data_IF_802461531892
#
_entry.id   IF_802461531892
#
_cell.length_a   1.000
_cell.length_b   1.000
_cell.length_c   1.000
_cell.angle_alpha   90.00
_cell.angle_beta   90.00
_cell.angle_gamma   90.00
#
_symmetry.space_group_name_H-M   'P 1'
#
loop_
_entity.id
_entity.type
_entity.pdbx_description
1 polymer ?
#
# COMPACT_ATOMS: atom_id res chain seq x y z
N UNK A 1 -4.37 -0.53 15.13
CA UNK A 1 -4.94 0.98 15.15
C UNK A 1 -4.44 2.02 14.43
N UNK A 2 -6.25 2.92 14.09
CA UNK A 2 -5.61 4.04 13.12
C UNK A 2 -6.22 5.58 14.41
N UNK A 3 -5.44 6.60 13.89
CA UNK A 3 -5.13 7.87 14.64
C UNK A 3 -5.86 8.87 13.58
N UNK A 4 -6.57 9.64 13.93
CA UNK A 4 -7.19 10.88 13.43
C UNK A 4 -6.10 12.23 14.10
N UNK A 5 -5.57 11.98 13.09
CA UNK A 5 -4.10 13.09 13.54
C UNK A 5 -4.88 14.46 14.04
N UNK A 6 -5.87 15.10 13.42
CA UNK A 6 -6.04 16.52 13.58
C UNK A 6 -7.30 16.21 14.79
N UNK A 7 -8.11 15.04 15.07
CA UNK A 7 -9.28 14.89 15.88
C UNK A 7 -8.93 14.51 17.38
N UNK A 8 -7.35 13.52 17.14
CA UNK A 8 -7.25 12.60 18.32
C UNK A 8 -7.81 11.34 18.73
N UNK A 9 -8.92 11.52 17.69
CA UNK A 9 -9.86 9.49 17.68
C UNK A 9 -8.87 8.65 17.43
N UNK A 10 -9.26 7.71 18.36
CA UNK A 10 -8.80 6.81 17.71
C UNK A 10 -9.61 5.62 17.46
N UNK A 11 -9.12 4.09 16.83
CA UNK A 11 -10.16 3.61 16.57
C UNK A 11 -9.39 1.78 16.43
N UNK A 12 -9.81 0.77 16.73
CA UNK A 12 -9.25 -0.26 16.36
C UNK A 12 -9.89 -0.64 15.14
N UNK A 13 -9.30 -1.34 13.83
CA UNK A 13 -9.72 -1.73 12.70
C UNK A 13 -9.01 -3.34 13.18
N UNK A 14 -9.72 -4.19 12.98
CA UNK A 14 -9.64 -5.72 12.64
C UNK A 14 -9.19 -6.39 11.55
N UNK A 15 -8.13 -6.63 10.74
CA UNK A 15 -7.87 -7.20 9.20
C UNK A 15 -9.40 -8.44 9.12
N UNK A 16 -8.99 -8.68 8.03
CA UNK A 16 -10.07 -9.87 7.75
C UNK A 16 -9.22 -11.58 7.87
N UNK A 17 -7.99 -11.54 7.69
CA UNK A 17 -7.34 -12.46 7.95
C UNK A 17 -6.33 -12.06 9.27
N UNK A 18 -5.75 -12.94 9.59
CA UNK A 18 -4.90 -13.48 11.21
C UNK A 18 -3.84 -12.09 11.08
N UNK A 19 -3.57 -11.31 11.95
CA UNK A 19 -2.60 -10.00 12.01
C UNK A 19 -1.36 -10.74 12.31
N UNK A 20 -0.30 -10.78 11.60
CA UNK A 20 0.79 -10.99 11.97
C UNK A 20 1.91 -9.22 11.72
N UNK A 21 3.04 -9.61 12.92
CA UNK A 21 4.08 -8.36 13.37
C UNK A 21 4.00 -7.90 12.29
N UNK A 22 4.97 -8.21 10.87
CA UNK A 22 5.56 -8.27 9.70
C UNK A 22 5.03 -7.81 8.55
N UNK A 23 3.65 -7.72 8.87
CA UNK A 23 2.60 -7.20 7.93
C UNK A 23 2.75 -5.75 8.01
N UNK A 24 2.41 -5.32 6.55
CA UNK A 24 2.93 -3.70 6.31
C UNK A 24 1.74 -3.09 5.93
N UNK A 25 1.61 -2.15 6.32
CA UNK A 25 0.60 -1.06 5.63
C UNK A 25 0.90 -0.21 5.06
N UNK A 26 -0.40 0.31 4.62
CA UNK A 26 -0.04 1.76 3.68
C UNK A 26 -1.23 2.42 3.34
N UNK A 27 -1.17 4.06 3.69
CA UNK A 27 -2.06 4.97 3.65
C UNK A 27 -1.88 5.57 2.43
N UNK A 28 -3.00 6.08 1.43
CA UNK A 28 -3.43 5.74 0.51
C UNK A 28 -5.02 6.86 0.34
N UNK A 29 -5.27 7.20 -0.85
CA UNK A 29 -6.34 8.51 -1.07
C UNK A 29 -6.75 8.18 -2.86
N UNK A 30 -7.73 7.98 -3.15
CA UNK A 30 -8.69 8.48 -4.02
C UNK A 30 -9.02 9.54 -4.49
N UNK A 31 -8.53 10.70 -5.71
CA UNK A 31 -9.10 11.53 -5.65
C UNK A 31 -10.15 11.35 -6.75
N UNK A 32 -11.44 11.89 -6.63
CA UNK A 32 -12.40 11.98 -7.66
C UNK A 32 -12.23 13.37 -7.88
N UNK A 33 -12.08 13.84 -8.92
CA UNK A 33 -11.58 15.67 -9.32
C UNK A 33 -13.94 16.15 -9.11
N UNK A 34 -14.73 15.68 -8.61
CA UNK A 34 -15.82 16.45 -7.98
C UNK A 34 -16.14 15.93 -6.68
N UNK A 35 -15.53 15.55 -5.53
CA UNK A 35 -15.43 15.48 -4.25
C UNK A 35 -14.62 16.16 -3.25
N UNK A 36 -14.86 17.01 -2.55
CA UNK A 36 -14.30 18.03 -1.49
C UNK A 36 -13.58 17.23 -0.29
N UNK A 37 -13.67 16.05 -0.62
CA UNK A 37 -13.32 14.72 0.26
C UNK A 37 -12.67 13.43 -0.27
N UNK A 38 -11.13 13.29 0.30
CA UNK A 38 -9.99 12.13 -0.09
C UNK A 38 -11.01 10.96 0.38
N UNK A 39 -10.94 9.85 -0.49
CA UNK A 39 -11.55 8.61 0.05
C UNK A 39 -10.50 7.82 0.21
N UNK A 40 -9.76 8.11 1.58
CA UNK A 40 -8.91 7.28 2.15
C UNK A 40 -9.02 5.94 2.13
N UNK A 41 -8.00 4.90 1.74
CA UNK A 41 -7.52 3.60 2.23
C UNK A 41 -6.46 3.15 2.44
N UNK A 42 -6.20 2.23 3.70
CA UNK A 42 -5.43 1.58 4.22
C UNK A 42 -5.27 0.09 3.34
N UNK A 43 -4.29 -0.14 3.19
CA UNK A 43 -3.59 -1.21 2.14
C UNK A 43 -2.74 -1.74 3.42
N UNK A 44 -3.47 -3.63 3.41
CA UNK A 44 -2.34 -4.20 4.51
C UNK A 44 -1.64 -5.23 3.45
N UNK A 45 -0.33 -5.64 3.78
CA UNK A 45 0.38 -6.44 2.71
C UNK A 45 0.69 -7.41 3.37
N UNK A 46 0.05 -8.27 3.38
CA UNK A 46 0.74 -9.63 4.80
C UNK A 46 2.38 -9.97 4.13
N UNK A 47 2.91 -10.09 5.02
CA UNK A 47 4.23 -10.75 5.39
C UNK A 47 4.87 -11.95 3.49
N UNK A 48 4.13 -12.59 3.92
CA UNK A 48 3.73 -13.64 2.89
C UNK A 48 3.74 -13.40 1.91
N UNK A 49 2.60 -11.68 1.34
CA UNK A 49 2.16 -11.88 0.25
C UNK A 49 1.05 -12.37 -0.38
N UNK A 50 0.69 -13.36 0.69
CA UNK A 50 -0.87 -14.26 0.25
C UNK A 50 -1.74 -13.75 -0.15
N UNK A 51 -2.68 -12.87 0.96
CA UNK A 51 -4.16 -11.83 0.95
C UNK A 51 -3.64 -10.42 0.75
N UNK A 52 -3.95 -9.61 0.04
CA UNK A 52 -3.81 -8.42 0.04
C UNK A 52 -5.43 -7.82 0.62
N UNK A 53 -5.31 -6.82 1.62
CA UNK A 53 -6.89 -6.49 1.89
C UNK A 53 -6.52 -4.63 2.31
N UNK A 54 -7.73 -4.33 1.94
CA UNK A 54 -7.79 -2.97 1.93
C UNK A 54 -9.02 -2.84 2.82
N UNK A 55 -8.73 -1.92 3.62
CA UNK A 55 -9.92 -0.92 4.53
C UNK A 55 -10.49 0.52 4.38
N UNK A 56 -11.23 0.60 3.96
CA UNK A 56 -11.69 1.71 3.30
C UNK A 56 -12.30 2.47 3.83
N UNK A 57 -11.99 3.93 4.90
CA UNK A 57 -12.36 4.76 5.82
C UNK A 57 -14.05 4.96 5.43
N UNK A 58 -14.28 5.08 4.14
CA UNK A 58 -15.67 6.06 4.43
C UNK A 58 -16.61 5.23 4.39
N UNK A 59 -16.92 3.19 4.39
CA UNK A 59 -17.28 2.75 4.00
C UNK A 59 -17.33 1.43 5.37
N UNK A 60 -16.06 2.41 5.97
CA UNK A 60 -15.95 1.47 7.52
C UNK A 60 -15.41 -0.05 7.28
N UNK A 61 -15.23 -0.70 6.29
CA UNK A 61 -15.36 -2.22 5.61
C UNK A 61 -13.74 -2.42 5.20
N UNK A 62 -13.53 -3.74 5.55
CA UNK A 62 -12.46 -4.36 4.71
C UNK A 62 -12.70 -5.24 3.78
N UNK A 63 -12.31 -5.25 2.72
CA UNK A 63 -12.10 -6.21 1.75
C UNK A 63 -11.10 -6.77 1.31
N UNK A 64 -11.25 -7.90 0.29
CA UNK A 64 -9.87 -8.74 -0.34
C UNK A 64 -9.19 -8.05 -1.27
N UNK A 65 -8.72 -7.88 -2.00
CA UNK A 65 -7.90 -7.47 -3.04
C UNK A 65 -7.36 -8.57 -4.08
N UNK A 66 -8.25 -8.90 -5.14
CA UNK A 66 -7.59 -9.97 -5.89
C UNK A 66 -6.41 -10.24 -6.42
N UNK A 67 -5.68 -8.69 -6.50
CA UNK A 67 -4.40 -8.55 -7.53
C UNK A 67 -3.44 -9.06 -6.69
N UNK A 68 -2.87 -10.19 -6.96
CA UNK A 68 -1.32 -10.16 -6.14
C UNK A 68 -0.17 -9.54 -6.62
N UNK A 69 1.09 -9.51 -5.60
CA UNK A 69 1.96 -8.79 -5.98
C UNK A 69 2.75 -9.53 -7.61
N UNK A 70 3.33 -8.67 -8.57
CA UNK A 70 3.70 -9.01 -9.59
C UNK A 70 4.92 -10.47 -9.76
N UNK A 71 5.56 -10.58 -8.54
CA UNK A 71 6.44 -11.47 -8.75
C UNK A 71 6.61 -12.27 -7.25
N UNK A 72 6.67 -13.02 -6.51
CA UNK A 72 6.80 -13.82 -5.67
C UNK A 72 8.44 -13.73 -5.08
N UNK A 73 9.12 -13.53 -5.34
CA UNK A 73 10.62 -12.58 -5.39
C UNK A 73 10.75 -11.68 -5.24
N UNK A 74 9.73 -11.03 -5.13
CA UNK A 74 9.36 -9.20 -4.93
C UNK A 74 9.99 -9.13 -3.37
N UNK A 75 11.01 -8.43 -3.11
CA UNK A 75 11.24 -7.85 -1.74
C UNK A 75 11.21 -6.53 -1.96
N UNK A 76 10.99 -6.09 -0.46
CA UNK A 76 10.81 -4.96 -0.53
C UNK A 76 11.81 -4.03 0.51
N UNK A 77 12.85 -3.30 0.45
CA UNK A 77 13.81 -2.83 1.17
C UNK A 77 13.64 -2.03 2.10
N UNK A 78 13.48 -2.29 3.42
CA UNK A 78 13.58 -1.98 4.91
C UNK A 78 11.57 -2.57 4.95
N UNK A 79 11.02 -1.48 6.28
CA UNK A 79 9.53 -0.83 6.74
C UNK A 79 9.31 0.11 5.48
N UNK A 80 10.24 0.89 5.22
CA UNK A 80 9.91 2.63 4.82
C UNK A 80 8.66 2.01 3.34
N UNK A 81 7.37 2.81 4.02
CA UNK A 81 7.10 2.80 2.63
C UNK A 81 6.43 4.44 2.40
N UNK A 82 7.03 5.38 1.67
CA UNK A 82 6.43 6.56 1.06
C UNK A 82 5.33 6.87 0.55
N UNK A 83 4.17 7.83 0.76
CA UNK A 83 3.04 8.23 0.32
C UNK A 83 3.49 9.34 -0.29
N UNK A 84 3.04 9.38 -1.56
CA UNK A 84 3.05 10.42 -2.76
C UNK A 84 1.67 10.82 -4.22
N UNK A 85 1.34 11.55 -3.86
CA UNK A 85 -0.10 11.64 -4.29
C UNK A 85 -1.38 11.18 -4.10
N UNK A 86 -1.11 10.27 -3.06
CA UNK A 86 -2.30 9.33 -2.52
C UNK A 86 -1.65 7.81 -3.10
N UNK A 87 -0.79 7.67 -3.16
CA UNK A 87 -0.15 6.26 -3.74
C UNK A 87 0.58 5.78 -2.90
N UNK A 88 0.71 4.76 -2.70
CA UNK A 88 2.36 4.34 -1.69
C UNK A 88 3.16 3.72 -2.58
N UNK A 89 4.48 3.64 -2.40
CA UNK A 89 6.00 3.39 -3.19
C UNK A 89 6.80 2.78 -2.00
N UNK A 90 7.62 1.91 -2.34
CA UNK A 90 8.85 1.41 -1.59
C UNK A 90 9.55 1.04 -2.64
N UNK A 91 11.19 1.06 -2.37
CA UNK A 91 12.51 0.47 -2.83
C UNK A 91 11.90 -1.23 -2.42
N UNK A 92 12.18 -1.49 -4.08
CA UNK A 92 11.53 -2.98 -4.33
C UNK A 92 13.56 -3.56 -4.86
N UNK A 93 13.84 -4.92 -4.53
CA UNK A 93 14.82 -5.51 -5.05
C UNK A 93 14.39 -6.74 -5.53
N UNK A 94 14.79 -7.08 -6.81
CA UNK A 94 14.49 -8.49 -7.10
C UNK A 94 16.52 -8.63 -7.41
N UNK A 95 16.80 -9.84 -7.22
CA UNK A 95 17.96 -10.74 -7.50
C UNK A 95 18.45 -9.76 -8.36
N UNK A 96 20.07 -8.91 -7.98
CA UNK A 96 20.74 -8.11 -8.98
C UNK A 96 20.24 -6.83 -9.65
N UNK A 97 18.53 -6.19 -9.09
CA UNK A 97 18.25 -5.11 -9.29
C UNK A 97 17.28 -4.25 -8.73
N UNK A 98 17.35 -2.74 -8.18
CA UNK A 98 16.62 -2.25 -7.64
C UNK A 98 15.67 -1.54 -8.35
N UNK A 99 13.98 -1.09 -7.88
CA UNK A 99 13.36 -0.80 -8.58
C UNK A 99 12.27 -0.01 -7.85
N UNK A 100 11.07 0.76 -8.55
CA UNK A 100 10.33 1.22 -7.24
C UNK A 100 9.05 0.60 -7.49
N UNK A 101 8.65 -0.49 -6.73
CA UNK A 101 7.20 -0.75 -6.32
C UNK A 101 6.72 0.70 -6.33
N UNK A 102 5.29 0.39 -6.75
CA UNK A 102 4.49 1.47 -6.25
C UNK A 102 3.08 0.62 -6.60
N UNK A 103 1.94 1.14 -5.20
CA UNK A 103 0.33 0.49 -5.71
C UNK A 103 -0.19 1.78 -5.70
N UNK A 104 -1.06 2.02 -6.80
CA UNK A 104 -2.01 2.61 -6.95
C UNK A 104 -3.47 2.71 -6.26
N UNK A 105 -3.92 3.27 -5.46
CA UNK A 105 -4.98 3.24 -4.81
C UNK A 105 -6.20 3.64 -5.84
N UNK A 106 -6.29 4.28 -6.73
CA UNK A 106 -7.13 4.44 -7.80
C UNK A 106 -7.23 3.10 -8.60
N UNK A 107 -6.79 2.54 -9.24
CA UNK A 107 -6.94 1.46 -9.75
C UNK A 107 -6.64 -0.20 -8.94
N UNK A 108 -5.86 0.51 -8.15
CA UNK A 108 -5.59 -1.03 -6.78
C UNK A 108 -4.87 -1.82 -7.39
N UNK A 109 -3.73 -1.39 -7.95
CA UNK A 109 -2.74 -2.08 -8.96
C UNK A 109 -1.47 -1.73 -8.16
N UNK A 110 -0.64 -2.96 -8.46
CA UNK A 110 0.99 -2.65 -8.13
C UNK A 110 1.56 -2.45 -10.13
N UNK A 111 2.36 -1.80 -9.65
CA UNK A 111 3.51 -1.12 -10.96
C UNK A 111 4.42 -1.04 -10.44
N UNK A 112 5.65 -1.28 -11.39
CA UNK A 112 7.56 -1.42 -11.02
C UNK A 112 8.01 -0.33 -12.16
N UNK A 113 8.04 0.89 -11.34
CA UNK A 113 9.33 1.76 -12.23
C UNK A 113 10.71 1.33 -12.25
N UNK A 114 11.36 2.02 -13.28
CA UNK A 114 12.75 2.08 -12.57
C UNK A 114 13.39 2.99 -12.25
N UNK A 115 14.32 2.66 -11.80
CA UNK A 115 15.50 3.86 -11.30
C UNK A 115 16.01 4.74 -12.29
N UNK A 116 15.92 6.41 -11.91
CA UNK A 116 16.79 6.73 -13.47
C UNK A 116 18.26 6.99 -13.97
N UNK A 117 18.55 6.26 -12.50
CA UNK A 117 20.18 5.76 -13.03
C UNK A 117 20.56 4.38 -13.44
N UNK A 118 20.14 3.38 -13.52
CA UNK A 118 19.80 1.82 -14.31
C UNK A 118 20.27 2.24 -15.78
N UNK A 119 19.87 3.28 -16.45
CA UNK A 119 20.98 3.68 -17.50
C UNK A 119 21.96 4.02 -17.80
N UNK A 120 23.59 3.77 -17.29
CA UNK A 120 24.82 3.75 -16.97
C UNK A 120 25.08 2.96 -17.87
N UNK A 121 24.77 2.08 -19.04
CA UNK A 121 25.56 1.12 -20.00
C UNK A 121 26.32 2.10 -20.75
#
# INVERSE_FOLDING_TARGET
MVVNPCTGQTRWIEPISNYNMYDRFALGYTNNNNKLYKSYKILRLPYEWNQLEIFELKSNSWRVVANTPPNKDLHTYGRGMYSLKGNAYWISYVPFHFDILSFDFLTERFRRLCLPFQRLG
#
